data_IF_040405195120
#
_entry.id   IF_040405195120
#
_cell.length_a   1.000
_cell.length_b   1.000
_cell.length_c   1.000
_cell.angle_alpha   90.00
_cell.angle_beta   90.00
_cell.angle_gamma   90.00
#
_symmetry.space_group_name_H-M   'P 1'
#
loop_
_entity.id
_entity.type
_entity.pdbx_description
1 polymer ?
#
# COMPACT_ATOMS: atom_id res chain seq x y z
N UNK A 1 -7.83 -1.80 -10.53
CA UNK A 1 -6.16 -2.49 -10.60
C UNK A 1 -5.73 -1.88 -9.41
N UNK A 2 -5.02 -2.90 -8.95
CA UNK A 2 -4.32 -2.95 -7.60
C UNK A 2 -2.80 -2.53 -7.50
N UNK A 3 -2.04 -1.71 -6.90
CA UNK A 3 -0.54 -1.16 -6.82
C UNK A 3 0.22 -1.72 -5.65
N UNK A 4 1.28 -1.75 -5.92
CA UNK A 4 2.02 -1.91 -4.64
C UNK A 4 3.23 -1.01 -5.32
N UNK A 5 3.98 -0.37 -4.31
CA UNK A 5 4.94 0.02 -4.75
C UNK A 5 6.10 0.21 -3.81
N UNK A 6 7.62 0.42 -4.44
CA UNK A 6 8.67 0.37 -3.70
C UNK A 6 9.18 1.85 -3.62
N UNK A 7 10.07 2.08 -1.78
CA UNK A 7 10.43 3.51 -1.95
C UNK A 7 12.08 2.59 -1.45
N UNK A 8 12.84 3.11 -2.29
CA UNK A 8 13.94 2.60 -2.03
C UNK A 8 15.20 3.70 -1.41
N UNK A 9 15.39 3.94 -0.17
CA UNK A 9 16.39 4.83 0.52
C UNK A 9 17.80 3.76 1.07
N UNK A 10 18.61 3.97 1.74
CA UNK A 10 19.45 2.99 2.11
C UNK A 10 18.76 1.82 2.78
N UNK A 11 17.65 1.87 3.35
CA UNK A 11 16.38 0.90 3.30
C UNK A 11 15.52 0.65 2.29
N UNK A 12 15.08 -0.31 2.21
CA UNK A 12 13.60 -0.59 1.46
C UNK A 12 12.37 -0.49 2.15
N UNK A 13 11.52 0.27 1.73
CA UNK A 13 9.77 -0.54 2.09
C UNK A 13 8.73 -0.44 0.83
N UNK A 14 8.18 -1.35 0.65
CA UNK A 14 6.75 -1.68 0.22
C UNK A 14 5.97 -1.46 0.53
N UNK A 15 5.13 -0.96 -0.09
CA UNK A 15 3.64 0.17 0.07
C UNK A 15 2.46 -1.01 -0.10
N UNK A 16 1.47 -1.61 0.16
CA UNK A 16 0.82 -2.46 0.36
C UNK A 16 1.08 -3.53 -0.35
N UNK A 17 0.94 -4.93 -0.07
CA UNK A 17 0.92 -6.37 -0.70
C UNK A 17 0.33 -6.91 -1.51
N UNK A 18 0.07 -6.32 -3.06
CA UNK A 18 -1.17 -6.57 -3.52
C UNK A 18 -0.87 -8.41 -3.94
N UNK A 19 -2.30 -9.19 -3.60
CA UNK A 19 -2.58 -10.08 -4.16
C UNK A 19 -4.22 -10.16 -4.95
N UNK A 20 -4.07 -11.30 -5.89
CA UNK A 20 -5.10 -11.37 -6.76
C UNK A 20 -5.88 -12.61 -6.37
N UNK A 21 -7.03 -13.09 -7.04
CA UNK A 21 -7.75 -14.06 -6.92
C UNK A 21 -7.09 -15.41 -6.96
N UNK A 22 -6.33 -15.49 -7.77
CA UNK A 22 -4.95 -16.61 -7.61
C UNK A 22 -3.79 -16.91 -6.97
N UNK A 23 -3.67 -15.67 -5.82
CA UNK A 23 -2.83 -15.62 -5.13
C UNK A 23 -1.68 -14.50 -5.20
N UNK A 24 -0.69 -14.36 -5.20
CA UNK A 24 0.04 -13.35 -5.07
C UNK A 24 0.70 -13.78 -6.88
N UNK A 25 0.69 -12.86 -7.66
CA UNK A 25 0.88 -12.45 -9.00
C UNK A 25 2.94 -13.18 -8.94
N UNK A 26 2.38 -13.38 -9.92
CA UNK A 26 3.99 -13.60 -10.21
C UNK A 26 4.83 -12.36 -11.01
N UNK A 27 3.69 -11.49 -11.34
CA UNK A 27 3.75 -10.16 -12.46
C UNK A 27 4.90 -9.04 -11.27
N UNK A 28 4.43 -9.81 -9.66
CA UNK A 28 5.12 -8.60 -8.59
C UNK A 28 6.77 -9.09 -8.32
N UNK A 29 6.68 -10.17 -8.47
CA UNK A 29 8.50 -11.01 -8.76
C UNK A 29 9.37 -10.35 -9.53
N UNK A 30 8.72 -10.67 -10.60
CA UNK A 30 8.71 -10.64 -12.51
C UNK A 30 9.51 -8.73 -12.17
N UNK A 31 8.70 -8.34 -11.87
CA UNK A 31 8.79 -6.38 -11.34
C UNK A 31 9.70 -6.22 -10.35
N UNK A 32 10.06 -6.84 -9.01
CA UNK A 32 11.01 -7.01 -8.25
C UNK A 32 12.35 -7.44 -9.08
N UNK A 33 12.75 -8.24 -9.36
CA UNK A 33 13.85 -9.03 -9.91
C UNK A 33 14.01 -7.91 -11.61
N UNK A 34 13.33 -7.72 -12.22
CA UNK A 34 13.19 -6.64 -13.17
C UNK A 34 14.20 -4.86 -12.36
N UNK A 35 14.07 -5.19 -10.92
CA UNK A 35 14.36 -3.97 -10.69
C UNK A 35 15.47 -4.10 -10.11
N UNK A 36 16.16 -5.16 -9.96
CA UNK A 36 17.13 -5.38 -9.13
C UNK A 36 16.90 -5.76 -7.52
N UNK A 37 15.63 -5.75 -7.25
CA UNK A 37 15.27 -5.53 -5.46
C UNK A 37 15.25 -7.19 -5.11
N UNK A 38 15.72 -7.63 -4.03
CA UNK A 38 15.84 -9.08 -3.50
C UNK A 38 14.35 -8.83 -2.44
N UNK A 39 13.45 -9.65 -2.77
CA UNK A 39 12.32 -9.66 -1.46
C UNK A 39 13.18 -9.76 0.11
N UNK A 40 13.90 -10.84 -0.08
CA UNK A 40 14.49 -10.73 1.31
C UNK A 40 15.41 -9.18 1.73
N UNK A 41 15.91 -8.76 1.19
CA UNK A 41 16.16 -7.07 1.47
C UNK A 41 15.65 -5.88 1.83
N UNK A 42 14.12 -6.19 1.60
CA UNK A 42 12.72 -5.22 2.05
C UNK A 42 12.68 -5.09 3.43
N UNK A 43 12.87 -3.96 4.01
CA UNK A 43 13.52 -3.65 5.55
C UNK A 43 12.00 -3.87 5.99
N UNK A 44 11.00 -3.30 5.45
CA UNK A 44 9.80 -2.48 5.51
C UNK A 44 8.55 -2.65 5.05
N UNK A 45 7.60 -3.20 5.27
CA UNK A 45 6.23 -3.57 4.72
C UNK A 45 5.51 -2.69 5.37
N UNK A 46 4.90 -1.70 4.14
CA UNK A 46 3.94 -0.57 4.99
C UNK A 46 2.74 -1.26 4.45
N UNK A 47 1.63 -1.22 5.17
CA UNK A 47 0.01 -1.31 4.75
C UNK A 47 -0.31 -0.57 5.39
N UNK A 48 -0.84 0.05 4.77
CA UNK A 48 -1.85 1.49 3.87
C UNK A 48 -3.68 0.96 4.97
N UNK A 49 -3.86 -0.46 3.91
CA UNK A 49 -5.43 -1.02 4.74
C UNK A 49 -5.03 -2.42 4.54
N UNK A 50 -6.14 -3.37 5.25
CA UNK A 50 -6.20 -4.59 5.79
C UNK A 50 -6.90 -5.08 5.20
N UNK A 51 -7.73 -5.04 3.73
CA UNK A 51 -8.58 -5.77 3.00
C UNK A 51 -7.86 -6.70 2.47
N UNK A 52 -8.07 -7.86 2.44
CA UNK A 52 -7.31 -9.11 1.64
C UNK A 52 -6.66 -8.46 0.33
N UNK A 53 -7.05 -8.12 0.25
CA UNK A 53 -6.31 -7.75 -1.71
C UNK A 53 -4.65 -6.51 -1.85
N UNK A 54 -4.99 -5.94 -0.61
CA UNK A 54 -3.53 -5.40 -0.41
C UNK A 54 -2.78 -5.73 0.84
N UNK A 55 -3.27 -6.69 1.79
CA UNK A 55 -2.71 -7.58 2.83
C UNK A 55 -2.19 -8.76 2.91
N UNK A 56 -3.03 -9.15 1.51
CA UNK A 56 -2.32 -10.83 1.77
C UNK A 56 -0.97 -11.41 1.01
N UNK A 57 -0.29 -10.29 0.92
CA UNK A 57 1.04 -10.93 0.66
C UNK A 57 1.74 -11.03 2.43
N UNK A 58 1.30 -10.74 2.92
CA UNK A 58 2.40 -10.38 4.26
C UNK A 58 2.51 -11.83 4.79
N UNK A 59 1.58 -13.15 4.47
CA UNK A 59 1.56 -14.23 4.40
C UNK A 59 2.77 -15.34 3.74
N UNK A 60 3.20 -14.88 2.44
CA UNK A 60 3.15 -15.71 2.00
C UNK A 60 4.87 -14.46 1.63
N UNK A 61 5.09 -13.41 1.90
CA UNK A 61 6.01 -12.74 2.31
C UNK A 61 6.54 -12.78 3.21
N UNK A 62 6.38 -13.64 4.42
CA UNK A 62 7.25 -13.81 5.60
C UNK A 62 7.35 -15.46 5.03
N UNK A 63 7.17 -16.26 4.69
CA UNK A 63 7.89 -17.12 4.22
C UNK A 63 9.41 -16.89 3.33
N UNK A 64 9.12 -15.94 2.64
CA UNK A 64 10.38 -15.37 1.59
C UNK A 64 11.37 -14.70 2.52
N UNK A 65 11.13 -14.26 3.47
CA UNK A 65 11.69 -12.66 4.23
C UNK A 65 11.70 -12.79 5.78
N UNK A 66 12.35 -13.40 6.97
CA UNK A 66 11.85 -13.32 7.98
C UNK A 66 12.28 -12.13 9.00
N UNK A 67 12.83 -10.85 8.63
CA UNK A 67 13.61 -9.62 8.93
C UNK A 67 12.84 -8.41 8.43
N UNK A 68 12.09 -8.18 8.68
CA UNK A 68 10.66 -7.19 8.15
C UNK A 68 10.12 -6.58 9.38
N UNK A 69 9.55 -5.31 8.99
CA UNK A 69 8.53 -4.75 10.17
C UNK A 69 7.78 -4.39 9.63
N UNK A 70 6.29 -4.90 9.69
CA UNK A 70 4.91 -4.14 9.40
C UNK A 70 4.89 -2.65 9.90
N UNK A 71 4.77 -1.73 9.30
CA UNK A 71 4.12 -0.69 9.37
C UNK A 71 2.67 -0.07 9.23
N UNK A 72 1.75 0.27 10.17
CA UNK A 72 0.35 0.07 10.20
C UNK A 72 0.02 0.66 11.17
N UNK A 73 -1.24 1.25 11.04
CA UNK A 73 -2.45 1.87 12.43
C UNK A 73 -2.49 1.05 13.55
N UNK A 74 -2.48 1.59 14.65
CA UNK A 74 -3.00 0.30 15.44
C UNK A 74 -4.09 -0.51 15.79
N UNK A 75 -5.25 0.05 14.69
CA UNK A 75 -6.20 -1.09 14.13
C UNK A 75 -5.72 -2.12 13.09
N UNK A 76 -4.90 -1.69 12.31
CA UNK A 76 -4.55 -2.70 11.36
C UNK A 76 -3.67 -3.51 11.83
N UNK A 77 -2.61 -3.12 12.96
CA UNK A 77 -2.33 -4.01 13.79
C UNK A 77 -2.83 -5.31 14.70
N UNK A 78 -3.94 -4.98 15.14
CA UNK A 78 -4.76 -5.91 15.86
C UNK A 78 -5.51 -7.07 14.61
N UNK A 79 -5.66 -6.82 13.03
CA UNK A 79 -6.08 -6.95 12.12
C UNK A 79 -5.04 -7.82 11.85
N UNK A 80 -3.64 -7.41 11.42
CA UNK A 80 -2.15 -8.43 11.29
C UNK A 80 -2.39 -10.17 12.28
N UNK A 81 -2.81 -10.10 13.31
CA UNK A 81 -2.60 -10.62 14.37
C UNK A 81 -4.04 -11.58 14.23
N UNK A 82 -5.36 -10.83 13.95
CA UNK A 82 -6.32 -11.72 12.95
C UNK A 82 -6.09 -12.76 12.79
N UNK A 83 -5.47 -11.88 11.66
CA UNK A 83 -5.66 -12.94 10.21
C UNK A 83 -4.35 -13.86 9.65
N UNK A 84 -3.48 -13.36 10.37
CA UNK A 84 -2.15 -14.03 9.88
C UNK A 84 -1.23 -14.65 10.88
N UNK A 85 -0.47 -14.02 11.68
CA UNK A 85 0.09 -14.77 13.12
C UNK A 85 0.56 -13.44 13.97
N UNK A 86 0.95 -13.97 15.30
CA UNK A 86 1.39 -13.32 15.87
C UNK A 86 3.20 -13.32 16.02
N UNK A 87 3.25 -13.99 15.76
CA UNK A 87 4.77 -13.66 15.35
C UNK A 87 5.50 -12.57 14.14
N UNK A 88 5.08 -11.60 14.07
CA UNK A 88 5.29 -10.47 13.10
C UNK A 88 5.56 -9.58 14.29
N UNK A 89 6.99 -8.48 13.44
CA UNK A 89 7.32 -7.66 14.07
C UNK A 89 6.41 -6.28 13.59
N UNK A 90 5.92 -5.30 14.59
CA UNK A 90 4.97 -4.44 13.97
C UNK A 90 5.32 -2.98 14.89
N UNK A 91 5.66 -2.17 13.74
CA UNK A 91 5.17 -0.69 14.54
C UNK A 91 4.24 0.22 14.02
N UNK A 92 3.52 0.64 15.08
CA UNK A 92 2.39 0.98 14.96
C UNK A 92 2.73 2.49 14.86
N UNK A 93 1.78 3.49 13.58
CA UNK A 93 2.17 4.95 14.02
C UNK A 93 1.24 5.30 13.89
N UNK A 94 1.24 6.47 14.09
CA UNK A 94 -0.04 7.90 14.70
C UNK A 94 0.25 9.09 13.04
N UNK A 95 -0.43 9.79 12.91
CA UNK A 95 -0.68 11.23 12.52
C UNK A 95 0.57 11.67 12.47
N UNK A 96 0.93 12.21 11.33
CA UNK A 96 2.37 12.83 11.25
C UNK A 96 3.53 12.14 11.73
N UNK A 97 3.57 10.83 12.34
CA UNK A 97 4.56 9.85 12.56
C UNK A 97 5.73 10.34 11.18
N UNK A 98 6.77 9.75 11.16
CA UNK A 98 7.85 9.47 10.12
C UNK A 98 8.92 8.42 10.29
N UNK A 99 9.16 7.59 9.23
CA UNK A 99 10.03 6.74 9.25
C UNK A 99 11.31 7.09 8.06
N UNK A 100 12.23 7.46 8.11
CA UNK A 100 13.00 7.71 7.59
C UNK A 100 13.89 6.25 6.63
N UNK A 101 13.87 6.33 5.79
CA UNK A 101 14.74 5.46 4.81
C UNK A 101 15.99 5.47 4.67
N UNK A 102 16.56 6.76 4.63
CA UNK A 102 18.09 7.17 4.50
C UNK A 102 17.79 7.63 3.22
N UNK A 103 19.28 8.24 2.65
CA UNK A 103 19.51 8.46 1.34
C UNK A 103 18.33 9.52 0.98
N UNK A 104 17.85 10.60 1.63
CA UNK A 104 16.88 11.90 1.97
C UNK A 104 15.22 11.47 1.34
N UNK A 105 14.55 9.63 1.82
CA UNK A 105 13.73 9.09 1.58
C UNK A 105 13.06 9.04 3.22
N UNK A 106 11.92 10.17 3.00
CA UNK A 106 11.41 10.00 4.43
C UNK A 106 9.40 9.64 4.04
N UNK A 107 9.16 8.68 5.02
CA UNK A 107 7.72 8.35 4.65
C UNK A 107 7.06 9.34 6.33
N UNK A 108 5.97 9.59 5.58
CA UNK A 108 5.45 10.59 6.55
C UNK A 108 3.81 9.71 6.66
N UNK A 109 3.08 9.57 7.69
CA UNK A 109 1.66 8.73 7.51
C UNK A 109 0.71 9.65 8.07
N UNK A 110 -0.51 9.03 7.90
CA UNK A 110 -1.96 10.09 7.71
C UNK A 110 -2.99 8.92 7.81
N UNK A 111 -3.25 8.53 9.56
CA UNK A 111 -4.35 7.66 9.48
C UNK A 111 -5.84 8.77 8.91
N UNK A 112 -6.65 7.84 7.81
CA UNK A 112 -7.69 8.00 7.68
C UNK A 112 -8.97 7.38 7.70
N UNK A 113 -9.53 7.01 8.85
CA UNK A 113 -10.41 6.19 9.50
C UNK A 113 -11.54 6.38 8.67
N UNK A 114 -11.86 4.82 8.47
CA UNK A 114 -13.37 5.04 7.50
C UNK A 114 -13.39 4.89 6.44
N UNK A 115 -12.41 5.56 5.59
CA UNK A 115 -11.99 5.64 3.84
C UNK A 115 -11.09 4.15 3.40
N UNK A 116 -11.93 3.40 3.19
CA UNK A 116 -12.86 2.41 3.24
C UNK A 116 -13.13 2.11 4.65
N UNK A 117 -12.12 1.55 5.21
CA UNK A 117 -12.08 0.35 6.67
C UNK A 117 -11.83 1.34 7.78
N UNK A 118 -11.59 1.22 8.99
CA UNK A 118 -11.51 1.75 10.39
C UNK A 118 -9.98 1.57 10.22
N UNK A 119 -9.46 0.85 9.51
CA UNK A 119 -7.80 1.02 9.37
C UNK A 119 -6.77 1.45 8.86
N UNK A 120 -7.39 1.75 8.10
CA UNK A 120 -6.86 2.62 6.97
C UNK A 120 -5.90 4.21 7.10
N UNK A 121 -4.85 4.15 6.20
CA UNK A 121 -3.90 5.55 6.45
C UNK A 121 -3.44 5.63 4.90
N UNK A 122 -2.71 6.66 5.08
CA UNK A 122 -2.01 7.56 3.78
C UNK A 122 -0.47 7.29 4.15
N UNK A 123 0.45 7.41 2.99
CA UNK A 123 1.36 7.32 3.27
C UNK A 123 1.85 8.01 2.43
N UNK A 124 3.15 9.48 2.88
CA UNK A 124 3.88 10.27 1.79
C UNK A 124 5.11 10.51 1.84
N UNK A 125 5.38 10.35 0.85
CA UNK A 125 6.81 10.43 0.56
C UNK A 125 7.52 11.62 0.41
N UNK A 126 7.80 11.85 1.17
CA UNK A 126 8.52 13.94 1.17
C UNK A 126 9.21 14.54 0.09
N UNK A 127 10.24 13.42 -0.26
CA UNK A 127 11.09 14.56 -1.23
C UNK A 127 10.73 14.65 -2.66
N UNK A 128 10.12 13.56 -3.00
CA UNK A 128 9.09 12.95 -4.15
C UNK A 128 7.95 14.19 -4.42
N UNK A 129 7.36 13.88 -3.35
CA UNK A 129 5.61 14.20 -3.13
C UNK A 129 4.81 13.42 -3.21
N UNK A 130 5.27 12.40 -3.55
CA UNK A 130 4.15 11.15 -3.79
C UNK A 130 3.31 10.46 -2.59
N UNK A 131 2.18 10.93 -3.28
CA UNK A 131 1.02 10.22 -2.03
C UNK A 131 0.29 9.12 -2.11
N UNK A 132 0.62 7.68 -1.57
CA UNK A 132 0.31 6.75 -1.72
C UNK A 132 -1.05 6.32 -0.93
N UNK A 133 -1.80 6.68 -1.29
CA UNK A 133 -3.49 7.29 -1.26
C UNK A 133 -4.01 5.73 -1.06
N UNK A 134 -3.30 4.41 -1.24
CA UNK A 134 -4.68 3.39 -1.14
C UNK A 134 -6.02 3.33 -1.72
N UNK A 135 -6.97 2.57 -1.25
CA UNK A 135 -8.34 2.91 -2.08
C UNK A 135 -8.88 4.27 -1.70
N UNK A 136 -8.30 5.56 -1.42
CA UNK A 136 -9.01 6.93 -0.99
C UNK A 136 -9.41 7.37 -2.29
N UNK A 137 -8.58 7.22 -3.32
CA UNK A 137 -9.44 7.57 -4.62
C UNK A 137 -10.07 6.71 -5.62
N UNK A 138 -10.16 5.82 -4.97
CA UNK A 138 -10.65 4.52 -6.16
C UNK A 138 -11.70 4.84 -6.28
N UNK A 139 -12.23 4.32 -7.73
CA UNK A 139 -13.38 4.35 -8.43
C UNK A 139 -13.38 2.73 -8.94
N UNK A 140 -14.89 2.53 -9.17
CA UNK A 140 -15.47 1.25 -10.14
C UNK A 140 -15.05 1.66 -11.52
N UNK A 141 -14.76 0.74 -12.39
CA UNK A 141 -14.38 1.14 -13.83
C UNK A 141 -13.38 0.43 -14.32
N UNK A 142 -12.95 0.72 -15.62
CA UNK A 142 -11.34 0.31 -16.08
C UNK A 142 -11.34 1.50 -16.86
N UNK A 143 -10.19 2.08 -16.49
CA UNK A 143 -9.19 3.34 -17.74
C UNK A 143 -9.00 2.06 -18.90
N UNK A 144 -9.31 2.53 -19.75
CA UNK A 144 -8.98 1.51 -20.76
C UNK A 144 -7.57 2.37 -21.87
N UNK A 145 -6.58 2.01 -21.81
CA UNK A 145 -5.29 2.96 -22.59
C UNK A 145 -5.07 4.16 -22.15
N UNK A 146 -4.84 4.80 -20.51
CA UNK A 146 -4.37 5.91 -19.85
C UNK A 146 -4.00 5.09 -18.66
N UNK A 147 -3.02 5.45 -17.77
CA UNK A 147 -2.91 5.78 -16.85
C UNK A 147 -2.52 6.71 -15.89
N UNK A 148 -2.89 8.13 -16.42
CA UNK A 148 -2.68 8.97 -16.01
C UNK A 148 -4.23 10.23 -15.92
N UNK A 149 -4.72 10.41 -14.96
CA UNK A 149 -5.95 11.25 -15.05
C UNK A 149 -6.04 12.28 -15.84
N UNK A 150 -4.71 13.34 -16.13
CA UNK A 150 -4.30 14.59 -17.15
C UNK A 150 -4.43 13.61 -18.89
N UNK A 151 -4.74 12.43 -18.87
CA UNK A 151 -4.77 12.28 -19.99
C UNK A 151 -6.25 11.31 -20.20
N UNK A 152 -7.41 12.34 -19.17
CA UNK A 152 -8.49 11.70 -19.54
C UNK A 152 -9.80 12.91 -19.81
N UNK A 153 -10.41 12.27 -20.41
CA UNK A 153 -11.38 13.54 -20.98
C UNK A 153 -12.18 13.98 -19.38
N UNK A 154 -13.20 15.23 -19.69
CA UNK A 154 -13.68 15.83 -18.57
C UNK A 154 -15.00 15.15 -18.06
N UNK A 155 -15.64 14.11 -19.01
CA UNK A 155 -16.75 13.47 -18.87
C UNK A 155 -16.29 11.86 -18.31
N UNK A 156 -15.11 11.31 -18.46
CA UNK A 156 -14.50 10.19 -17.77
C UNK A 156 -13.72 10.60 -16.40
N UNK A 157 -13.40 12.21 -16.29
CA UNK A 157 -13.20 12.26 -14.79
C UNK A 157 -14.28 12.32 -13.88
N UNK A 158 -15.65 12.92 -14.65
CA UNK A 158 -16.60 13.09 -13.43
C UNK A 158 -17.39 11.81 -13.65
N UNK A 159 -17.47 10.87 -14.58
CA UNK A 159 -17.67 9.30 -14.24
C UNK A 159 -16.69 8.59 -12.88
N UNK A 160 -15.80 9.07 -12.98
CA UNK A 160 -14.80 8.75 -11.90
C UNK A 160 -15.33 8.89 -10.36
N UNK A 161 -15.31 10.32 -10.60
CA UNK A 161 -15.88 11.10 -9.64
C UNK A 161 -17.09 10.39 -8.55
N UNK A 162 -18.26 10.13 -9.65
CA UNK A 162 -19.31 10.17 -9.38
C UNK A 162 -19.51 8.44 -8.90
N UNK A 163 -18.76 7.63 -9.32
CA UNK A 163 -18.38 6.12 -9.10
C UNK A 163 -17.93 6.19 -7.57
N UNK A 164 -16.74 7.25 -7.38
CA UNK A 164 -16.37 7.29 -5.60
C UNK A 164 -17.19 7.70 -4.81
N UNK A 165 -17.93 9.04 -4.95
CA UNK A 165 -18.48 9.40 -4.06
C UNK A 165 -19.89 7.97 -3.70
N UNK A 166 -20.20 7.33 -4.85
CA UNK A 166 -21.21 6.45 -4.60
C UNK A 166 -20.46 4.99 -3.43
N UNK A 167 -19.18 4.84 -4.06
CA UNK A 167 -18.61 3.99 -3.06
C UNK A 167 -18.04 4.38 -1.74
N UNK A 168 -18.04 5.25 -1.39
CA UNK A 168 -17.74 6.39 -0.04
C UNK A 168 -18.93 6.80 0.53
N UNK A 169 -20.19 6.90 -0.02
CA UNK A 169 -21.44 7.14 0.62
C UNK A 169 -22.22 5.90 1.32
N UNK A 170 -21.69 4.78 1.36
CA UNK A 170 -22.78 3.71 1.74
C UNK A 170 -22.18 3.44 3.00
#
# INVERSE_FOLDING_TARGET
TLNSYIVKGDKTAIIDGVIGWDGVSDTLYEHLEKNDIDPKAIDYLIVNHMEPDHSGWIKDFKNINDDFTIICTDKAAKLVHSFYDDDIDIRVVKEGDKLDLGNGKVLSFYPVPNVHWPDTMLTYEEESKVLFSCDMYGAFGMIKDHYFDDELTEEEVQLFEDEGIRYYSN
#
